data_IF_680915207800
#
_entry.id   IF_680915207800
#
_cell.length_a   1.000
_cell.length_b   1.000
_cell.length_c   1.000
_cell.angle_alpha   90.00
_cell.angle_beta   90.00
_cell.angle_gamma   90.00
#
_symmetry.space_group_name_H-M   'P 1'
#
loop_
_entity.id
_entity.type
_entity.pdbx_description
1 polymer ?
#
# COMPACT_ATOMS: atom_id res chain seq x y z
N UNK A 1 11.48 31.55 -45.29
CA UNK A 1 10.22 31.11 -45.98
C UNK A 1 9.74 29.83 -45.32
N UNK A 2 8.65 29.82 -43.68
CA UNK A 2 8.33 28.76 -42.88
C UNK A 2 7.03 28.47 -43.61
N UNK A 3 7.30 27.29 -43.89
CA UNK A 3 5.95 26.58 -44.12
C UNK A 3 5.23 26.66 -43.03
N UNK A 4 4.54 26.66 -43.54
CA UNK A 4 3.02 26.39 -41.70
C UNK A 4 2.42 25.39 -41.95
N UNK A 5 2.52 24.77 -40.64
CA UNK A 5 2.10 23.29 -40.78
C UNK A 5 0.55 23.26 -41.59
N UNK A 6 0.38 22.60 -42.64
CA UNK A 6 -0.90 21.95 -42.98
C UNK A 6 -1.49 21.22 -42.27
N UNK A 7 -2.53 21.28 -41.64
CA UNK A 7 -3.36 20.79 -39.88
C UNK A 7 -4.17 19.82 -40.73
N UNK A 8 -4.08 18.68 -41.37
CA UNK A 8 -4.65 17.68 -42.03
C UNK A 8 -5.27 17.36 -40.66
N UNK A 9 -6.76 16.73 -41.07
CA UNK A 9 -7.59 15.80 -40.37
C UNK A 9 -7.02 14.43 -39.70
N UNK A 10 -7.22 14.57 -38.37
CA UNK A 10 -6.38 13.41 -38.05
C UNK A 10 -7.90 13.16 -37.31
N UNK A 11 -7.95 11.35 -38.18
CA UNK A 11 -9.07 10.37 -37.64
C UNK A 11 -8.55 9.67 -36.25
N UNK A 12 -9.37 9.79 -34.97
CA UNK A 12 -9.06 9.60 -34.25
C UNK A 12 -10.87 8.72 -33.41
N UNK A 13 -10.12 7.21 -33.18
CA UNK A 13 -11.17 6.19 -33.08
C UNK A 13 -10.76 5.79 -31.49
N UNK A 14 -12.08 5.65 -30.74
CA UNK A 14 -11.84 4.76 -29.78
C UNK A 14 -11.39 4.22 -29.64
N UNK A 15 -10.18 3.34 -28.47
CA UNK A 15 -9.82 1.68 -28.38
C UNK A 15 -10.46 0.51 -27.74
N UNK A 16 -11.30 1.57 -26.70
CA UNK A 16 -12.66 0.84 -25.94
C UNK A 16 -11.81 0.56 -24.33
N UNK A 17 -10.35 0.77 -24.52
CA UNK A 17 -9.55 0.22 -23.38
C UNK A 17 -9.81 1.19 -22.33
N UNK A 18 -10.28 0.84 -21.25
CA UNK A 18 -10.37 1.44 -19.85
C UNK A 18 -9.38 0.95 -18.58
N UNK A 19 -8.46 1.50 -18.49
CA UNK A 19 -7.66 1.76 -17.11
C UNK A 19 -8.12 2.03 -15.47
N UNK A 20 -8.50 0.92 -15.67
CA UNK A 20 -9.32 0.20 -13.90
C UNK A 20 -8.22 -0.21 -13.14
N UNK A 21 -8.45 0.26 -11.12
CA UNK A 21 -7.78 0.43 -10.27
C UNK A 21 -8.03 -1.39 -10.34
N UNK A 22 -6.75 -2.08 -9.99
CA UNK A 22 -6.33 -3.21 -9.28
C UNK A 22 -6.89 -3.07 -8.06
N UNK A 23 -8.02 -3.43 -7.43
CA UNK A 23 -7.83 -3.13 -5.35
C UNK A 23 -7.16 -4.34 -4.47
N UNK A 24 -6.54 -5.68 -5.59
CA UNK A 24 -5.75 -6.34 -5.09
C UNK A 24 -4.38 -5.62 -4.75
N UNK A 25 -3.57 -4.92 -5.39
CA UNK A 25 -2.72 -3.91 -5.52
C UNK A 25 -2.47 -3.11 -4.47
N UNK A 26 -1.97 -3.32 -3.59
CA UNK A 26 -1.62 -2.88 -1.86
C UNK A 26 -0.43 -3.26 -1.50
N UNK A 27 -0.64 -2.26 0.02
CA UNK A 27 0.91 -2.22 0.26
C UNK A 27 0.69 -2.66 1.66
N UNK A 28 1.28 -3.15 2.50
CA UNK A 28 1.62 -3.02 4.04
C UNK A 28 2.71 -2.27 4.56
N UNK A 29 2.47 -1.53 5.48
CA UNK A 29 3.30 -0.34 5.69
C UNK A 29 2.75 -0.58 6.97
N UNK A 30 4.51 0.18 8.35
CA UNK A 30 4.11 0.13 9.74
C UNK A 30 3.14 1.62 9.64
N UNK A 31 2.31 1.68 10.43
CA UNK A 31 1.51 2.94 11.24
C UNK A 31 1.79 3.11 12.64
N UNK A 32 2.47 4.50 12.72
CA UNK A 32 2.26 4.34 14.69
C UNK A 32 1.69 5.96 14.42
N UNK A 33 0.54 5.78 14.99
CA UNK A 33 -0.57 6.45 15.43
C UNK A 33 0.29 7.64 16.74
N UNK A 34 0.13 8.79 15.81
CA UNK A 34 0.99 10.00 16.73
C UNK A 34 2.29 10.41 16.59
N UNK A 35 2.67 9.82 15.86
CA UNK A 35 4.05 10.09 15.02
C UNK A 35 4.12 10.99 13.82
N UNK A 36 2.80 11.45 13.51
CA UNK A 36 2.43 12.01 12.07
C UNK A 36 2.75 13.41 12.21
N UNK A 37 2.62 14.20 13.46
CA UNK A 37 2.84 15.67 13.73
C UNK A 37 3.23 16.08 14.59
N UNK A 38 4.25 17.11 14.95
CA UNK A 38 5.43 18.02 15.87
C UNK A 38 4.89 18.58 16.59
N UNK A 39 4.42 18.16 18.40
CA UNK A 39 3.67 18.52 18.92
C UNK A 39 4.39 17.77 20.24
N UNK A 40 4.27 18.19 21.78
CA UNK A 40 4.64 16.97 23.11
C UNK A 40 3.24 16.18 23.16
N UNK A 41 3.02 14.84 22.71
CA UNK A 41 1.66 14.67 22.99
C UNK A 41 1.83 13.30 23.17
N UNK A 42 1.57 12.19 24.27
CA UNK A 42 1.65 11.16 24.58
C UNK A 42 1.38 10.29 23.05
N UNK A 43 2.30 9.25 22.76
CA UNK A 43 1.99 8.41 21.70
C UNK A 43 1.23 7.25 21.96
N UNK A 44 0.04 7.16 20.89
CA UNK A 44 -0.99 6.58 20.96
C UNK A 44 -0.70 5.43 20.88
N UNK A 45 0.53 5.22 20.32
CA UNK A 45 1.22 3.68 20.39
C UNK A 45 0.65 2.75 21.47
N UNK A 46 1.43 3.48 22.86
CA UNK A 46 1.30 2.74 24.48
C UNK A 46 -0.24 2.12 24.34
N UNK A 47 -1.35 2.96 24.00
CA UNK A 47 -2.66 2.65 24.71
C UNK A 47 -2.85 1.51 23.44
N UNK A 48 -2.22 1.58 22.79
CA UNK A 48 -2.94 0.37 21.75
C UNK A 48 -2.04 -0.81 22.09
N UNK A 49 -0.94 -0.73 22.38
CA UNK A 49 -0.10 -1.84 22.81
C UNK A 49 -1.32 -2.28 24.05
N UNK A 50 -0.83 -1.45 25.27
CA UNK A 50 -1.60 -1.67 26.21
C UNK A 50 -3.24 -2.57 26.08
N UNK A 51 -4.08 -2.31 25.25
CA UNK A 51 -5.15 -2.64 24.85
C UNK A 51 -5.09 -3.92 24.09
N UNK A 52 -4.08 -4.76 23.45
CA UNK A 52 -3.34 -5.41 23.19
C UNK A 52 -3.08 -6.78 24.23
N UNK A 53 -2.39 -5.76 25.16
CA UNK A 53 -1.66 -6.92 26.25
C UNK A 53 -2.99 -7.10 27.49
N UNK A 54 -3.53 -6.31 27.15
CA UNK A 54 -5.28 -6.70 28.34
C UNK A 54 -6.25 -7.98 27.97
N UNK A 55 -6.02 -7.77 26.55
CA UNK A 55 -6.82 -9.28 25.92
C UNK A 55 -6.39 -10.40 26.58
N UNK A 56 -7.54 -11.61 26.47
CA UNK A 56 -7.60 -12.73 27.36
C UNK A 56 -6.55 -13.67 25.55
N UNK A 57 -6.21 -14.41 26.01
CA UNK A 57 -5.29 -15.70 24.81
C UNK A 57 -6.46 -16.13 23.52
N UNK A 58 -7.54 -16.43 24.09
CA UNK A 58 -8.98 -16.72 23.20
C UNK A 58 -9.49 -15.89 22.36
N UNK A 59 -9.48 -14.26 22.66
CA UNK A 59 -9.80 -12.85 22.44
C UNK A 59 -8.26 -12.73 21.21
N UNK A 60 -7.35 -13.11 21.44
CA UNK A 60 -6.26 -12.91 20.18
C UNK A 60 -6.43 -13.87 19.68
N UNK A 61 -6.58 -14.62 19.77
CA UNK A 61 -6.74 -16.10 18.30
C UNK A 61 -7.71 -15.63 17.79
N UNK A 62 -9.21 -15.03 18.09
CA UNK A 62 -10.05 -14.63 17.65
C UNK A 62 -10.08 -13.38 16.82
N UNK A 63 -9.34 -12.84 17.24
CA UNK A 63 -9.15 -11.38 16.30
C UNK A 63 -7.43 -11.73 15.25
N UNK A 64 -6.74 -12.36 15.53
CA UNK A 64 -5.94 -12.95 15.06
C UNK A 64 -6.54 -13.48 13.46
N UNK A 65 -7.65 -14.07 13.73
CA UNK A 65 -8.12 -15.45 12.23
C UNK A 65 -8.74 -14.38 11.90
N UNK A 66 -9.81 -13.32 12.40
CA UNK A 66 -10.50 -12.23 11.97
C UNK A 66 -9.58 -11.70 10.89
N UNK A 67 -8.36 -11.23 11.60
CA UNK A 67 -7.49 -10.20 10.14
C UNK A 67 -6.81 -11.21 9.73
N UNK A 68 -6.45 -12.72 9.52
CA UNK A 68 -6.27 -13.18 8.58
C UNK A 68 -7.26 -13.36 7.42
N UNK A 69 -8.42 -13.91 7.94
CA UNK A 69 -9.47 -14.13 6.62
C UNK A 69 -9.63 -13.21 5.70
N UNK A 70 -9.67 -11.83 6.80
CA UNK A 70 -10.00 -10.51 5.42
C UNK A 70 -8.64 -10.21 4.47
N UNK A 71 -7.35 -10.51 5.10
CA UNK A 71 -5.83 -9.76 4.45
C UNK A 71 -5.13 -11.31 3.77
N UNK A 72 -5.22 -12.16 4.48
CA UNK A 72 -4.43 -13.57 4.07
C UNK A 72 -4.14 -13.72 2.72
N UNK A 73 -5.57 -13.82 2.32
CA UNK A 73 -5.71 -13.87 0.12
C UNK A 73 -4.39 -12.83 -0.26
N UNK A 74 -4.48 -11.60 0.02
CA UNK A 74 -3.87 -10.41 -0.74
C UNK A 74 -2.40 -10.65 -0.10
N UNK A 75 -1.97 -11.05 0.67
CA UNK A 75 -0.31 -10.45 1.07
C UNK A 75 -0.13 -11.48 1.43
N UNK A 76 0.96 -12.27 0.67
CA UNK A 76 2.20 -13.53 0.74
C UNK A 76 2.46 -13.48 1.48
N UNK A 77 3.28 -12.42 2.84
CA UNK A 77 4.11 -12.09 3.52
C UNK A 77 3.30 -11.61 5.20
N UNK A 78 1.94 -12.01 4.83
CA UNK A 78 1.62 -11.44 6.29
C UNK A 78 1.84 -11.37 7.79
N UNK A 79 2.05 -12.29 8.14
CA UNK A 79 2.85 -12.90 9.16
C UNK A 79 4.20 -12.08 9.58
N UNK A 80 4.71 -12.41 8.25
CA UNK A 80 6.48 -12.20 8.27
C UNK A 80 6.30 -10.13 8.68
N UNK A 81 5.64 -9.86 8.16
CA UNK A 81 5.45 -7.97 8.14
C UNK A 81 4.96 -7.82 9.35
N UNK A 82 4.06 -8.65 10.05
CA UNK A 82 3.18 -8.69 11.47
C UNK A 82 4.31 -8.66 12.01
N UNK A 83 4.92 -9.61 12.16
CA UNK A 83 6.55 -9.99 12.95
C UNK A 83 8.05 -8.68 13.75
N UNK A 84 7.59 -8.53 12.26
CA UNK A 84 8.94 -7.19 11.87
C UNK A 84 8.34 -5.96 12.30
N UNK A 85 7.26 -5.17 12.16
CA UNK A 85 6.38 -4.89 12.78
C UNK A 85 6.09 -4.47 14.43
N UNK A 86 5.82 -5.72 14.36
CA UNK A 86 5.90 -6.14 16.43
C UNK A 86 7.04 -5.80 16.68
N UNK A 87 8.18 -6.32 16.55
CA UNK A 87 9.50 -5.99 17.01
C UNK A 87 9.73 -4.78 16.92
N UNK A 88 9.98 -4.07 15.96
CA UNK A 88 9.92 -2.74 16.42
C UNK A 88 9.36 -1.77 17.31
N UNK A 89 7.67 -2.07 17.43
CA UNK A 89 7.09 -1.48 18.94
C UNK A 89 7.58 -2.31 19.94
N UNK A 90 7.99 -3.92 20.13
CA UNK A 90 8.39 -4.26 21.51
C UNK A 90 9.27 -3.41 21.81
N UNK A 91 10.94 -3.30 21.10
CA UNK A 91 11.66 -2.66 20.95
C UNK A 91 11.59 -1.37 21.79
N UNK A 92 10.52 -0.79 21.97
CA UNK A 92 10.21 0.44 22.56
C UNK A 92 9.51 0.21 23.90
N UNK A 93 9.06 -0.64 24.65
CA UNK A 93 8.45 -0.92 25.74
C UNK A 93 9.54 -1.56 26.61
N UNK A 94 9.52 -0.84 27.74
CA UNK A 94 10.25 -1.47 28.57
C UNK A 94 9.63 -2.37 29.39
N UNK A 95 10.37 -3.49 29.39
CA UNK A 95 10.43 -4.82 31.00
C UNK A 95 9.40 -5.82 30.47
N UNK A 96 8.39 -5.56 29.14
CA UNK A 96 7.23 -6.68 29.13
C UNK A 96 7.42 -7.42 27.46
N UNK A 97 8.39 -7.40 27.05
CA UNK A 97 8.67 -8.15 25.82
C UNK A 97 8.38 -9.70 25.92
N UNK A 98 9.50 -10.20 27.22
CA UNK A 98 9.69 -11.78 27.52
C UNK A 98 8.37 -12.85 27.53
N UNK A 99 7.25 -12.41 27.76
CA UNK A 99 6.54 -13.32 28.06
C UNK A 99 5.27 -13.22 27.11
N UNK A 100 5.34 -12.38 25.83
CA UNK A 100 4.02 -12.22 24.89
C UNK A 100 4.40 -13.62 23.84
N UNK A 101 3.16 -14.37 23.88
CA UNK A 101 2.34 -15.44 23.44
C UNK A 101 2.40 -14.97 21.55
N UNK A 102 3.42 -16.02 20.86
CA UNK A 102 3.57 -15.60 19.49
C UNK A 102 2.19 -15.02 18.51
N UNK A 103 0.92 -15.65 19.09
CA UNK A 103 -0.01 -14.94 18.71
C UNK A 103 -0.31 -13.12 18.94
N UNK A 104 0.27 -12.92 19.84
CA UNK A 104 -0.05 -11.89 20.53
C UNK A 104 0.87 -10.49 19.94
N UNK A 105 1.77 -11.71 19.79
CA UNK A 105 2.90 -10.42 18.92
C UNK A 105 2.57 -10.47 17.37
N UNK A 106 2.11 -11.17 16.51
CA UNK A 106 1.27 -11.11 15.63
C UNK A 106 0.27 -9.70 15.24
N UNK A 107 -0.60 -10.30 16.73
CA UNK A 107 -1.70 -8.86 16.66
C UNK A 107 -0.80 -8.10 17.06
N UNK A 108 -0.07 -7.66 17.90
CA UNK A 108 0.79 -6.71 18.18
C UNK A 108 0.90 -6.18 16.67
N UNK A 109 2.01 -6.72 16.01
CA UNK A 109 2.16 -6.28 15.04
C UNK A 109 1.66 -5.71 13.80
N UNK A 110 0.24 -6.40 13.76
CA UNK A 110 -1.00 -5.83 13.15
C UNK A 110 -1.51 -4.68 13.56
N UNK A 111 -1.47 -4.80 14.37
CA UNK A 111 -2.54 -3.03 14.81
C UNK A 111 -1.77 -2.17 14.82
N UNK A 112 -0.35 -2.01 14.20
CA UNK A 112 0.68 -0.84 13.60
C UNK A 112 0.76 -1.32 12.17
N UNK A 113 0.20 -2.05 11.89
CA UNK A 113 0.12 -2.18 9.88
C UNK A 113 -0.70 -1.53 9.43
N UNK A 114 -0.51 -0.71 8.53
CA UNK A 114 -1.59 0.42 7.53
C UNK A 114 -1.76 -0.85 6.10
N UNK A 115 -2.82 -1.20 5.50
CA UNK A 115 -2.71 -1.50 4.22
C UNK A 115 -2.91 -0.07 3.21
N UNK A 116 -2.25 0.20 2.37
CA UNK A 116 -2.38 1.17 1.30
C UNK A 116 -3.04 0.49 0.20
N UNK A 117 -3.79 1.24 -0.73
CA UNK A 117 -4.13 0.94 -1.91
C UNK A 117 -3.41 1.94 -3.15
N UNK A 118 -2.85 1.65 -3.66
CA UNK A 118 -1.58 2.21 -4.59
C UNK A 118 -2.38 3.00 -5.68
N UNK A 119 -3.29 2.03 -6.39
CA UNK A 119 -4.25 2.14 -7.30
C UNK A 119 -5.41 3.15 -6.56
N UNK A 120 -5.74 3.23 -5.94
CA UNK A 120 -6.74 4.20 -5.13
C UNK A 120 -5.96 5.58 -5.61
N UNK A 121 -5.28 5.81 -6.15
CA UNK A 121 -4.41 7.14 -6.52
C UNK A 121 -5.10 7.36 -7.60
N UNK A 122 -5.50 8.58 -7.91
CA UNK A 122 -5.85 8.88 -9.52
C UNK A 122 -4.94 8.95 -10.33
N UNK A 123 -5.00 8.33 -11.64
CA UNK A 123 -4.24 8.45 -12.92
C UNK A 123 -4.34 9.88 -13.61
N UNK A 124 -3.50 11.05 -13.65
CA UNK A 124 -3.14 11.93 -14.04
C UNK A 124 -2.25 12.20 -14.69
N UNK A 125 -1.58 13.26 -15.64
CA UNK A 125 -0.49 13.73 -16.30
C UNK A 125 0.09 12.68 -17.55
N UNK A 126 -0.73 11.79 -18.44
CA UNK A 126 -0.69 10.67 -19.43
C UNK A 126 0.56 11.61 -20.28
N UNK A 127 1.88 10.63 -20.41
CA UNK A 127 3.13 11.23 -21.17
C UNK A 127 3.48 10.12 -22.05
N UNK A 128 3.29 9.98 -23.48
CA UNK A 128 3.92 8.92 -24.42
C UNK A 128 5.19 9.22 -25.16
N UNK A 129 5.79 8.57 -24.99
CA UNK A 129 7.52 8.32 -26.06
C UNK A 129 7.01 6.43 -27.38
N UNK A 130 7.32 7.09 -28.39
CA UNK A 130 7.25 5.75 -28.93
C UNK A 130 8.70 5.28 -29.04
N UNK A 131 8.48 3.96 -28.81
CA UNK A 131 9.42 3.10 -28.14
C UNK A 131 10.42 2.07 -29.60
N UNK A 132 9.57 2.60 -30.70
CA UNK A 132 10.19 2.09 -32.25
C UNK A 132 9.86 3.05 -33.13
N UNK A 133 11.27 3.87 -33.94
CA UNK A 133 10.82 4.58 -34.98
C UNK A 133 10.76 3.85 -36.57
N UNK A 134 10.91 2.62 -36.65
CA UNK A 134 10.86 1.60 -37.79
C UNK A 134 9.58 1.66 -38.34
N UNK A 135 8.86 2.43 -38.81
CA UNK A 135 7.35 2.57 -39.52
C UNK A 135 7.44 1.96 -41.34
N UNK A 136 7.80 0.66 -41.46
CA UNK A 136 6.89 0.78 -42.71
C UNK A 136 5.30 0.08 -42.77
N UNK A 137 4.85 0.17 -42.02
CA UNK A 137 3.31 -0.30 -41.49
C UNK A 137 2.39 0.50 -41.43
N UNK A 138 2.61 2.08 -41.53
CA UNK A 138 1.79 3.29 -40.74
C UNK A 138 0.98 2.91 -39.43
N UNK A 139 2.08 2.38 -38.56
CA UNK A 139 1.91 1.89 -37.24
C UNK A 139 2.91 2.53 -36.42
N UNK A 140 2.71 2.63 -34.54
CA UNK A 140 3.91 2.51 -33.95
C UNK A 140 3.87 1.90 -32.59
N UNK A 141 4.92 1.27 -32.19
CA UNK A 141 4.55 1.25 -30.73
C UNK A 141 5.25 2.34 -29.89
N UNK A 142 4.46 2.54 -28.74
CA UNK A 142 4.84 3.79 -28.09
C UNK A 142 4.60 2.92 -26.39
N UNK A 143 5.26 3.87 -25.34
CA UNK A 143 5.12 3.65 -23.80
C UNK A 143 4.33 4.88 -23.59
N UNK A 144 3.44 4.35 -22.53
CA UNK A 144 2.63 5.73 -21.98
C UNK A 144 3.48 5.68 -20.27
N UNK A 145 3.48 6.88 -19.72
CA UNK A 145 3.75 7.02 -18.21
C UNK A 145 2.53 8.00 -17.44
N UNK A 146 2.01 7.34 -16.71
CA UNK A 146 1.12 8.62 -16.17
C UNK A 146 1.60 8.82 -14.22
N UNK A 147 1.10 9.61 -13.73
CA UNK A 147 1.10 10.00 -12.47
C UNK A 147 0.25 9.69 -11.35
N UNK A 148 0.25 8.78 -10.53
CA UNK A 148 -0.52 8.18 -9.46
C UNK A 148 -0.52 9.92 -8.51
N UNK A 149 -1.74 10.35 -7.78
CA UNK A 149 -1.65 11.48 -6.76
C UNK A 149 -2.67 11.22 -6.24
#
# INVERSE_FOLDING_TARGET
MTTSPTVGTVHVTETGIDLQPDHSRVVLRLFVAGREDVGPGDSRASVVIQRVLDLHEHQVDAELADIDERFLARHRNLHDVFQEHAELVIARIDGEAANISAARRLLLGASFTHEYSIEGAALCNPSAVVHSLDDQSGTTQFVVSVRGV
#
